data_IF_111017673940
#
_entry.id   IF_111017673940
#
_cell.length_a   1.000
_cell.length_b   1.000
_cell.length_c   1.000
_cell.angle_alpha   90.00
_cell.angle_beta   90.00
_cell.angle_gamma   90.00
#
_symmetry.space_group_name_H-M   'P 1'
#
loop_
_entity.id
_entity.type
_entity.pdbx_description
1 polymer ?
#
# COMPACT_ATOMS: atom_id res chain seq x y z
N UNK A 1 -17.65 32.53 -55.77
CA UNK A 1 -16.74 31.60 -56.23
C UNK A 1 -17.54 30.38 -56.99
N UNK A 2 -18.25 29.72 -57.50
CA UNK A 2 -18.88 28.55 -57.46
C UNK A 2 -18.22 27.35 -57.51
N UNK A 3 -18.39 26.12 -56.76
CA UNK A 3 -17.80 25.03 -56.91
C UNK A 3 -18.60 24.47 -57.96
N UNK A 4 -18.26 24.00 -59.17
CA UNK A 4 -19.13 23.24 -60.19
C UNK A 4 -18.70 21.81 -59.88
N UNK A 5 -19.19 20.95 -59.12
CA UNK A 5 -19.39 19.60 -59.19
C UNK A 5 -19.45 18.73 -60.61
N UNK A 6 -19.00 18.61 -61.15
CA UNK A 6 -18.80 17.94 -62.48
C UNK A 6 -18.95 16.47 -62.58
N UNK A 7 -20.04 16.16 -62.10
CA UNK A 7 -20.42 14.69 -61.96
C UNK A 7 -19.66 13.75 -63.38
N UNK A 8 -19.04 13.44 -63.24
CA UNK A 8 -18.11 12.57 -64.62
C UNK A 8 -19.04 11.56 -64.89
N UNK A 9 -20.24 11.34 -65.42
CA UNK A 9 -20.38 10.04 -66.03
C UNK A 9 -19.76 9.25 -66.82
N UNK A 10 -19.60 8.01 -65.95
CA UNK A 10 -18.25 6.71 -66.61
C UNK A 10 -19.15 6.54 -68.33
N UNK A 11 -18.84 6.35 -69.04
CA UNK A 11 -19.33 5.79 -70.13
C UNK A 11 -19.22 4.29 -70.08
N UNK A 12 -19.91 3.30 -69.45
CA UNK A 12 -19.47 1.89 -69.29
C UNK A 12 -19.68 1.45 -70.58
N UNK A 13 -18.66 0.84 -71.58
CA UNK A 13 -18.65 0.03 -72.85
C UNK A 13 -19.52 -1.32 -72.25
N UNK A 14 -20.15 -1.42 -73.46
CA UNK A 14 -21.19 -2.66 -73.65
C UNK A 14 -20.72 -4.05 -73.31
N UNK A 15 -19.36 -3.91 -73.36
CA UNK A 15 -18.39 -5.23 -73.02
C UNK A 15 -18.09 -5.44 -71.70
N UNK A 16 -17.90 -3.99 -70.78
CA UNK A 16 -18.04 -4.18 -69.90
C UNK A 16 -19.08 -4.62 -68.88
N UNK A 17 -20.10 -3.89 -68.82
CA UNK A 17 -21.55 -4.34 -68.43
C UNK A 17 -21.65 -6.12 -68.76
N UNK A 18 -21.29 -6.74 -69.49
CA UNK A 18 -21.80 -7.92 -70.23
C UNK A 18 -20.81 -8.59 -69.45
N UNK A 19 -19.72 -8.32 -68.47
CA UNK A 19 -18.39 -8.75 -67.71
C UNK A 19 -18.77 -8.71 -66.62
N UNK A 20 -20.27 -8.50 -66.01
CA UNK A 20 -20.76 -8.12 -64.38
C UNK A 20 -21.19 -9.69 -64.14
N UNK A 21 -20.86 -10.18 -62.94
CA UNK A 21 -21.41 -11.42 -62.10
C UNK A 21 -22.54 -11.09 -61.63
N UNK A 22 -23.25 -12.24 -60.74
CA UNK A 22 -24.02 -12.24 -59.58
C UNK A 22 -23.53 -11.81 -58.89
N UNK A 23 -23.95 -11.22 -57.76
CA UNK A 23 -23.05 -10.94 -56.55
C UNK A 23 -23.39 -12.39 -56.11
N UNK A 24 -22.22 -12.64 -54.87
CA UNK A 24 -22.20 -14.01 -54.64
C UNK A 24 -22.98 -14.40 -53.11
N UNK A 25 -22.78 -15.61 -52.70
CA UNK A 25 -23.75 -15.55 -51.87
C UNK A 25 -23.52 -15.17 -50.42
N UNK A 26 -22.18 -15.02 -50.47
CA UNK A 26 -21.46 -14.49 -48.98
C UNK A 26 -22.03 -12.90 -48.78
N UNK A 27 -21.88 -12.14 -49.95
CA UNK A 27 -22.07 -10.65 -49.77
C UNK A 27 -23.91 -10.86 -50.02
N UNK A 28 -24.57 -11.56 -50.52
CA UNK A 28 -25.94 -11.24 -50.46
C UNK A 28 -26.13 -11.57 -48.91
N UNK A 29 -26.15 -12.97 -48.24
CA UNK A 29 -25.89 -13.23 -46.48
C UNK A 29 -25.50 -11.45 -45.91
N UNK A 30 -24.33 -11.34 -46.39
CA UNK A 30 -24.26 -10.02 -45.47
C UNK A 30 -25.24 -8.68 -45.75
N UNK A 31 -25.66 -8.42 -46.87
CA UNK A 31 -26.55 -7.19 -47.14
C UNK A 31 -28.16 -7.62 -47.00
N UNK A 32 -28.39 -9.26 -46.13
CA UNK A 32 -29.70 -9.77 -45.50
C UNK A 32 -29.62 -9.09 -44.36
N UNK A 33 -27.89 -9.29 -43.78
CA UNK A 33 -27.87 -9.60 -42.05
C UNK A 33 -28.03 -8.05 -42.13
N UNK A 34 -27.83 -7.18 -42.67
CA UNK A 34 -27.77 -5.37 -42.75
C UNK A 34 -29.51 -4.75 -42.92
N UNK A 35 -30.04 -5.37 -43.84
CA UNK A 35 -31.33 -4.84 -43.96
C UNK A 35 -32.11 -5.68 -42.16
N UNK A 36 -31.77 -6.65 -42.13
CA UNK A 36 -32.99 -7.38 -40.73
C UNK A 36 -31.74 -6.05 -39.66
N UNK A 37 -30.47 -5.71 -39.47
CA UNK A 37 -30.33 -4.92 -38.27
C UNK A 37 -30.74 -3.78 -38.37
N UNK A 38 -31.25 -2.79 -39.66
CA UNK A 38 -32.18 -1.19 -40.15
C UNK A 38 -33.40 -1.92 -39.54
N UNK A 39 -33.83 -3.13 -40.27
CA UNK A 39 -35.69 -3.49 -39.80
C UNK A 39 -35.43 -3.40 -37.88
N UNK A 40 -35.03 -3.96 -37.82
CA UNK A 40 -35.03 -4.15 -36.01
C UNK A 40 -34.62 -2.50 -35.71
N UNK A 41 -33.63 -1.93 -35.83
CA UNK A 41 -33.27 -0.82 -35.64
C UNK A 41 -34.82 0.47 -35.48
N UNK A 42 -35.70 0.27 -36.80
CA UNK A 42 -36.63 0.71 -37.03
C UNK A 42 -37.90 0.41 -36.02
N UNK A 43 -38.12 -0.98 -35.66
CA UNK A 43 -38.81 -1.57 -35.00
C UNK A 43 -38.82 -1.10 -33.84
N UNK A 44 -37.18 -0.81 -33.12
CA UNK A 44 -36.91 -0.78 -31.72
C UNK A 44 -37.40 0.52 -31.04
N UNK A 45 -37.65 1.28 -32.07
CA UNK A 45 -37.48 2.92 -32.12
C UNK A 45 -39.10 3.04 -32.33
N UNK A 46 -40.30 2.04 -32.73
CA UNK A 46 -41.55 2.01 -33.25
C UNK A 46 -42.52 2.19 -31.88
N UNK A 47 -43.34 2.90 -31.22
CA UNK A 47 -44.14 2.75 -29.93
C UNK A 47 -45.01 1.94 -30.17
N UNK A 48 -46.01 2.54 -31.40
CA UNK A 48 -47.29 2.29 -31.25
C UNK A 48 -47.33 2.02 -33.35
N UNK A 49 -48.14 1.19 -33.16
CA UNK A 49 -48.72 0.63 -34.24
C UNK A 49 -47.71 -0.39 -35.11
N UNK A 50 -46.87 -1.72 -34.48
CA UNK A 50 -45.40 -2.14 -34.29
C UNK A 50 -45.93 -3.08 -35.68
N UNK A 51 -47.28 -3.70 -35.65
CA UNK A 51 -47.59 -5.00 -36.57
C UNK A 51 -47.67 -3.93 -37.84
N UNK A 52 -48.43 -3.29 -38.47
CA UNK A 52 -48.56 -2.95 -39.52
C UNK A 52 -47.23 -2.57 -39.91
N UNK A 53 -46.17 -1.55 -39.44
CA UNK A 53 -45.02 -1.16 -39.64
C UNK A 53 -44.30 -2.13 -39.99
N UNK A 54 -43.83 -2.91 -38.80
CA UNK A 54 -43.35 -4.64 -39.34
C UNK A 54 -43.68 -5.68 -40.80
N UNK A 55 -45.44 -5.08 -40.75
CA UNK A 55 -45.58 -5.67 -42.42
C UNK A 55 -45.00 -4.99 -43.58
N UNK A 56 -45.15 -3.72 -43.56
CA UNK A 56 -44.68 -3.35 -44.29
C UNK A 56 -42.93 -2.99 -44.40
N UNK A 57 -42.00 -2.82 -43.34
CA UNK A 57 -41.01 -3.57 -43.48
C UNK A 57 -40.31 -4.60 -43.97
N UNK A 58 -41.00 -5.55 -43.92
CA UNK A 58 -40.86 -7.28 -44.57
C UNK A 58 -41.20 -7.16 -46.12
N UNK A 59 -42.27 -6.39 -46.34
CA UNK A 59 -42.61 -6.02 -47.82
C UNK A 59 -40.93 -5.26 -48.67
N UNK A 60 -40.94 -4.44 -47.48
CA UNK A 60 -39.09 -3.28 -48.18
C UNK A 60 -38.71 -4.74 -48.29
N UNK A 61 -38.10 -5.19 -47.20
CA UNK A 61 -36.96 -6.41 -47.20
C UNK A 61 -36.80 -7.00 -48.07
N UNK A 62 -38.10 -7.84 -48.56
CA UNK A 62 -38.26 -9.04 -49.59
C UNK A 62 -38.26 -8.47 -51.00
N UNK A 63 -38.80 -7.39 -51.13
CA UNK A 63 -38.24 -6.30 -52.51
C UNK A 63 -36.74 -5.68 -52.98
N UNK A 64 -36.38 -5.51 -51.75
CA UNK A 64 -34.77 -5.24 -51.86
C UNK A 64 -34.03 -6.51 -51.66
N UNK A 65 -34.35 -7.23 -51.12
CA UNK A 65 -33.37 -8.84 -50.86
C UNK A 65 -33.77 -9.33 -52.50
N UNK A 66 -34.50 -9.22 -53.55
CA UNK A 66 -34.87 -9.53 -54.84
C UNK A 66 -34.17 -8.57 -55.55
N UNK A 67 -33.97 -7.49 -55.80
CA UNK A 67 -33.10 -7.00 -56.34
C UNK A 67 -31.58 -6.83 -56.15
N UNK A 68 -31.06 -7.61 -54.83
CA UNK A 68 -29.86 -8.18 -54.57
C UNK A 68 -29.83 -9.62 -55.19
N UNK A 69 -30.49 -10.26 -55.63
CA UNK A 69 -30.49 -11.60 -56.36
C UNK A 69 -30.48 -11.42 -58.06
N UNK A 70 -30.51 -10.34 -58.39
CA UNK A 70 -31.12 -9.73 -59.85
C UNK A 70 -29.83 -8.86 -60.48
N UNK A 71 -29.18 -7.94 -58.91
CA UNK A 71 -27.64 -7.27 -59.35
C UNK A 71 -26.93 -7.81 -59.87
N UNK A 72 -26.38 -7.16 -60.89
CA UNK A 72 -25.10 -7.54 -61.19
C UNK A 72 -24.15 -6.70 -60.59
N UNK A 73 -22.63 -7.39 -60.56
CA UNK A 73 -21.31 -6.30 -59.93
C UNK A 73 -20.33 -6.77 -60.72
N UNK A 74 -19.63 -5.16 -60.91
CA UNK A 74 -18.01 -5.64 -61.75
C UNK A 74 -17.47 -6.57 -60.84
N UNK A 75 -16.67 -7.64 -61.42
CA UNK A 75 -15.85 -8.73 -60.62
C UNK A 75 -14.77 -7.70 -60.07
N UNK A 76 -14.47 -7.64 -58.95
CA UNK A 76 -13.94 -7.05 -58.56
C UNK A 76 -12.66 -8.14 -58.03
N UNK A 77 -11.68 -7.44 -58.49
CA UNK A 77 -10.32 -7.31 -58.82
C UNK A 77 -9.75 -7.54 -57.29
N UNK A 78 -9.61 -8.82 -56.79
CA UNK A 78 -9.66 -8.92 -55.14
C UNK A 78 -8.43 -8.75 -54.53
N UNK A 79 -6.91 -7.94 -55.37
CA UNK A 79 -5.90 -8.42 -55.13
C UNK A 79 -5.57 -8.40 -53.79
N UNK A 80 -6.26 -7.92 -52.75
CA UNK A 80 -6.59 -6.99 -51.32
C UNK A 80 -6.47 -8.45 -50.21
N UNK A 81 -7.41 -9.43 -50.87
CA UNK A 81 -7.62 -10.35 -50.27
C UNK A 81 -6.07 -11.51 -49.73
N UNK A 82 -4.96 -11.26 -51.06
CA UNK A 82 -3.92 -12.18 -50.19
C UNK A 82 -2.93 -12.02 -49.35
N UNK A 83 -3.24 -10.95 -48.77
CA UNK A 83 -2.55 -10.50 -47.16
C UNK A 83 -3.22 -11.37 -46.33
N UNK A 84 -4.84 -11.72 -46.42
CA UNK A 84 -6.06 -12.03 -45.44
C UNK A 84 -5.20 -13.22 -44.60
N UNK A 85 -4.28 -14.14 -45.13
CA UNK A 85 -4.16 -15.04 -44.90
C UNK A 85 -2.81 -14.94 -43.88
N UNK A 86 -1.76 -14.16 -44.53
CA UNK A 86 -0.67 -13.60 -43.71
C UNK A 86 -1.11 -13.26 -41.86
N UNK A 87 -2.24 -12.01 -42.28
CA UNK A 87 -2.91 -11.59 -41.66
C UNK A 87 -3.70 -12.34 -40.31
N UNK A 88 -4.61 -13.18 -40.55
CA UNK A 88 -4.81 -14.54 -39.97
C UNK A 88 -3.63 -15.35 -39.32
N UNK A 89 -2.38 -15.83 -39.62
CA UNK A 89 -2.00 -16.19 -39.39
C UNK A 89 -0.87 -15.68 -38.30
N UNK A 90 -0.73 -14.13 -38.61
CA UNK A 90 -0.36 -13.32 -37.40
C UNK A 90 -1.13 -13.15 -36.06
N UNK A 91 -2.24 -12.83 -36.48
CA UNK A 91 -3.49 -13.14 -35.21
C UNK A 91 -3.63 -14.24 -34.46
N UNK A 92 -3.28 -15.40 -35.05
CA UNK A 92 -3.33 -16.78 -34.19
C UNK A 92 -2.01 -16.85 -33.88
N UNK A 93 -0.61 -16.64 -33.88
CA UNK A 93 0.38 -16.60 -33.60
C UNK A 93 0.07 -15.20 -32.21
N UNK A 94 -0.30 -14.56 -32.04
CA UNK A 94 -0.82 -13.45 -30.81
C UNK A 94 -1.31 -13.78 -30.11
N UNK A 95 -2.13 -14.19 -30.53
CA UNK A 95 -3.59 -15.43 -29.53
C UNK A 95 -2.57 -16.40 -28.66
N UNK A 96 -1.97 -17.32 -29.69
CA UNK A 96 -0.76 -18.35 -28.92
C UNK A 96 0.47 -17.47 -27.64
N UNK A 97 0.51 -16.21 -28.17
CA UNK A 97 1.08 -15.73 -27.24
C UNK A 97 0.54 -15.50 -26.09
N UNK A 98 -0.19 -14.42 -26.23
CA UNK A 98 -1.35 -14.12 -25.16
C UNK A 98 -1.52 -15.20 -24.73
N UNK A 99 -2.13 -16.08 -24.89
CA UNK A 99 -2.60 -17.65 -24.15
C UNK A 99 -1.21 -18.05 -22.99
N UNK A 100 -0.10 -18.03 -23.77
CA UNK A 100 1.27 -18.32 -22.91
C UNK A 100 1.23 -17.17 -21.56
N UNK A 101 1.43 -15.97 -21.63
CA UNK A 101 1.50 -14.67 -21.06
C UNK A 101 0.32 -14.62 -19.90
N UNK A 102 -0.88 -15.41 -20.47
CA UNK A 102 -2.12 -15.09 -19.19
C UNK A 102 -1.60 -16.36 -18.37
N UNK A 103 -0.92 -17.97 -18.60
CA UNK A 103 -0.58 -18.64 -18.09
C UNK A 103 0.12 -18.19 -16.93
N UNK A 104 1.52 -17.25 -17.47
CA UNK A 104 2.23 -17.13 -16.56
C UNK A 104 1.87 -16.18 -15.55
N UNK A 105 1.04 -15.00 -16.27
CA UNK A 105 0.70 -13.79 -15.11
C UNK A 105 -0.06 -14.50 -13.70
N UNK A 106 -0.61 -16.13 -14.25
CA UNK A 106 -1.96 -16.83 -13.38
C UNK A 106 -1.03 -17.34 -12.21
N UNK A 107 -0.08 -18.38 -12.93
CA UNK A 107 1.20 -18.63 -12.05
C UNK A 107 1.95 -17.55 -11.40
N UNK A 108 2.04 -16.16 -11.74
CA UNK A 108 2.56 -15.05 -10.43
C UNK A 108 1.72 -14.51 -9.54
N UNK A 109 0.32 -14.87 -10.38
CA UNK A 109 -0.64 -14.49 -8.94
C UNK A 109 -0.73 -15.74 -8.07
N UNK A 110 -0.59 -16.38 -8.53
CA UNK A 110 -0.69 -17.91 -7.05
C UNK A 110 0.85 -17.78 -6.20
N UNK A 111 1.58 -17.41 -6.85
CA UNK A 111 3.17 -17.62 -5.80
C UNK A 111 3.04 -16.62 -5.05
N UNK A 112 2.07 -15.48 -5.62
CA UNK A 112 1.87 -13.80 -4.78
C UNK A 112 1.54 -14.57 -3.51
N UNK A 113 -0.06 -15.01 -4.05
CA UNK A 113 -1.07 -15.22 -2.99
C UNK A 113 0.04 -16.03 -1.61
N UNK A 114 -0.04 -17.53 -2.15
CA UNK A 114 1.11 -18.47 -0.98
C UNK A 114 2.07 -17.33 -0.20
N UNK A 115 2.83 -16.71 -1.14
CA UNK A 115 3.81 -15.54 0.05
C UNK A 115 2.78 -14.81 0.94
N UNK A 116 1.60 -14.32 0.46
CA UNK A 116 0.81 -13.39 1.11
C UNK A 116 0.32 -13.75 2.26
N UNK A 117 -0.35 -15.45 2.09
CA UNK A 117 -0.26 -16.31 3.71
C UNK A 117 0.37 -16.67 4.30
N UNK A 118 1.55 -16.87 3.94
CA UNK A 118 3.05 -17.09 4.75
C UNK A 118 3.01 -15.95 5.52
N UNK A 119 3.15 -14.50 5.10
CA UNK A 119 2.91 -13.33 5.48
C UNK A 119 2.22 -13.19 6.94
N UNK A 120 0.58 -13.91 6.39
CA UNK A 120 -0.21 -13.40 7.19
C UNK A 120 -0.20 -14.19 8.67
N UNK A 121 0.57 -15.88 8.04
CA UNK A 121 0.72 -16.62 9.32
C UNK A 121 1.90 -16.34 10.26
N UNK A 122 3.06 -15.65 9.63
CA UNK A 122 3.88 -14.93 10.30
C UNK A 122 3.45 -13.50 11.11
N UNK A 123 2.99 -13.20 10.73
CA UNK A 123 1.82 -12.10 11.45
C UNK A 123 1.05 -12.43 12.39
N UNK A 124 -0.13 -13.20 12.69
CA UNK A 124 -0.67 -13.78 14.00
C UNK A 124 0.02 -14.41 14.52
N UNK A 125 1.50 -15.21 14.36
CA UNK A 125 2.55 -15.79 15.21
C UNK A 125 3.40 -14.50 16.13
N UNK A 126 3.59 -13.30 15.52
CA UNK A 126 4.48 -12.66 15.82
C UNK A 126 3.17 -11.71 17.15
N UNK A 127 2.07 -11.73 16.83
CA UNK A 127 0.88 -10.88 17.35
C UNK A 127 0.66 -11.77 18.86
N UNK A 128 1.42 -13.48 18.54
CA UNK A 128 0.75 -13.89 20.05
C UNK A 128 2.08 -13.64 20.49
N UNK A 129 3.49 -13.75 20.15
CA UNK A 129 4.10 -13.77 20.71
C UNK A 129 4.69 -12.24 21.56
N UNK A 130 4.27 -11.36 20.90
CA UNK A 130 4.01 -10.17 21.73
C UNK A 130 3.00 -10.31 22.66
N UNK A 131 1.70 -10.41 22.41
CA UNK A 131 0.84 -10.69 23.86
C UNK A 131 1.06 -11.33 24.78
N UNK A 132 2.34 -12.61 24.94
CA UNK A 132 2.95 -13.19 25.43
C UNK A 132 4.26 -13.02 26.40
N UNK A 133 4.78 -12.07 25.77
CA UNK A 133 6.16 -10.98 26.40
C UNK A 133 5.56 -10.03 26.90
N UNK A 134 4.30 -9.45 26.20
CA UNK A 134 3.37 -8.43 27.35
C UNK A 134 2.46 -9.00 28.85
N UNK A 135 2.16 -9.83 28.58
CA UNK A 135 1.82 -10.38 30.06
C UNK A 135 2.85 -10.96 31.10
N UNK A 136 4.27 -11.74 30.20
CA UNK A 136 5.51 -11.74 31.00
C UNK A 136 5.67 -10.35 31.97
N UNK A 137 5.68 -9.48 30.94
CA UNK A 137 6.31 -8.01 31.55
C UNK A 137 5.13 -7.48 32.57
N UNK A 138 4.27 -7.53 31.92
CA UNK A 138 3.52 -7.29 33.76
C UNK A 138 3.17 -8.02 34.98
N UNK A 139 3.76 -9.12 34.77
CA UNK A 139 3.91 -9.90 36.16
C UNK A 139 5.34 -9.70 36.50
N UNK A 140 6.29 -9.65 35.45
CA UNK A 140 7.61 -9.19 36.20
C UNK A 140 7.54 -7.60 37.08
N UNK A 141 6.57 -6.32 36.16
CA UNK A 141 6.23 -5.15 36.48
C UNK A 141 5.59 -5.20 37.98
N UNK A 142 4.63 -6.14 38.16
CA UNK A 142 3.95 -6.37 39.55
C UNK A 142 5.27 -7.06 40.62
N UNK A 143 6.25 -7.95 40.29
CA UNK A 143 6.57 -8.51 41.28
C UNK A 143 7.91 -7.30 41.60
N UNK A 144 8.43 -6.54 40.73
CA UNK A 144 9.23 -6.11 40.82
C UNK A 144 8.83 -4.75 41.57
N UNK A 145 7.15 -4.14 41.64
CA UNK A 145 6.57 -3.09 42.19
C UNK A 145 6.69 -3.60 43.83
N UNK A 146 6.47 -4.99 44.30
CA UNK A 146 6.32 -5.78 45.16
C UNK A 146 7.67 -5.21 46.28
N UNK A 147 8.94 -5.58 45.68
CA UNK A 147 10.27 -5.58 46.11
C UNK A 147 10.24 -4.59 46.16
N UNK A 148 9.93 -2.93 45.36
CA UNK A 148 10.03 -1.80 45.64
C UNK A 148 9.06 -1.10 46.34
N UNK A 149 7.69 -1.64 46.62
CA UNK A 149 7.20 -1.22 47.81
C UNK A 149 7.26 -1.45 48.97
N UNK A 150 8.44 -2.29 49.97
CA UNK A 150 8.46 -3.01 50.81
C UNK A 150 9.91 -1.67 51.23
N UNK A 151 10.07 -1.11 50.55
CA UNK A 151 11.00 0.34 50.49
C UNK A 151 10.55 1.26 51.58
N UNK A 152 9.40 1.32 52.07
CA UNK A 152 9.14 2.49 52.81
C UNK A 152 10.07 2.43 54.23
N UNK A 153 11.16 1.96 53.87
CA UNK A 153 12.06 2.07 54.97
C UNK A 153 13.23 1.68 54.10
N UNK A 154 14.26 2.78 53.57
CA UNK A 154 15.22 2.72 52.81
C UNK A 154 16.27 1.19 52.68
N UNK A 155 17.00 0.87 51.65
CA UNK A 155 17.74 -0.43 51.40
C UNK A 155 17.94 -1.21 52.28
N UNK A 156 18.04 -1.24 53.38
CA UNK A 156 18.91 -1.56 54.98
C UNK A 156 17.53 -1.92 55.87
N UNK A 157 16.21 -1.28 55.54
CA UNK A 157 15.04 -1.69 56.24
C UNK A 157 15.73 -0.71 57.74
N UNK A 158 16.04 0.28 57.47
CA UNK A 158 16.43 0.83 59.20
C UNK A 158 15.01 1.58 59.71
N UNK A 159 14.85 1.50 60.92
CA UNK A 159 14.20 2.73 61.36
C UNK A 159 14.75 4.02 61.30
N UNK A 160 13.92 4.80 60.65
CA UNK A 160 13.71 6.12 60.59
C UNK A 160 14.50 6.98 61.72
N UNK A 161 15.51 7.21 61.86
CA UNK A 161 16.21 8.13 63.00
C UNK A 161 15.72 8.93 63.39
N UNK A 162 15.20 9.24 64.79
CA UNK A 162 14.69 10.21 65.32
C UNK A 162 15.39 11.27 64.94
N UNK A 163 14.14 12.94 64.42
CA UNK A 163 14.80 14.18 63.80
C UNK A 163 15.62 14.61 65.09
N UNK A 164 15.31 14.27 66.16
CA UNK A 164 16.56 15.17 67.76
C UNK A 164 18.02 14.37 67.33
N UNK A 165 18.17 13.47 66.61
CA UNK A 165 19.40 13.30 66.29
C UNK A 165 20.05 13.85 65.52
N UNK A 166 19.50 14.39 64.04
CA UNK A 166 20.15 15.57 63.49
C UNK A 166 19.40 16.79 63.78
N UNK A 167 18.90 17.14 65.10
CA UNK A 167 18.94 18.31 65.72
C UNK A 167 19.95 18.85 66.86
N UNK A 168 20.66 18.02 66.78
CA UNK A 168 21.62 17.83 68.04
C UNK A 168 22.47 19.52 67.83
N UNK A 169 22.12 20.70 68.75
CA UNK A 169 23.16 21.91 68.18
C UNK A 169 24.63 21.57 68.06
N UNK A 170 25.23 21.98 67.12
CA UNK A 170 26.38 22.12 66.40
C UNK A 170 27.26 22.49 67.40
N UNK A 171 28.63 21.95 67.88
CA UNK A 171 29.38 22.19 68.96
C UNK A 171 29.58 23.61 69.34
N UNK A 172 29.93 24.15 67.76
CA UNK A 172 30.06 25.60 67.55
C UNK A 172 28.68 26.23 68.42
N UNK A 173 27.46 25.74 68.25
CA UNK A 173 26.17 26.95 68.69
C UNK A 173 26.86 26.81 70.17
N UNK A 174 26.94 25.52 70.71
CA UNK A 174 27.15 25.48 72.04
C UNK A 174 28.48 26.13 72.92
N UNK A 175 28.90 26.27 71.85
CA UNK A 175 30.50 26.96 72.41
C UNK A 175 30.01 28.61 72.33
N UNK A 176 29.01 29.11 71.52
CA UNK A 176 28.96 30.69 71.67
C UNK A 176 27.96 30.83 72.91
N UNK A 177 27.10 29.90 73.33
CA UNK A 177 26.38 29.70 74.88
C UNK A 177 27.25 29.71 76.30
N UNK A 178 28.68 29.85 76.20
CA UNK A 178 29.47 29.42 77.35
C UNK A 178 29.44 31.12 78.09
N UNK A 179 29.64 31.23 79.05
CA UNK A 179 29.64 32.87 79.72
C UNK A 179 31.56 33.40 79.26
N UNK A 180 32.17 32.58 79.08
CA UNK A 180 33.69 32.78 78.79
C UNK A 180 34.33 32.44 77.42
N UNK A 181 33.29 33.23 76.35
CA UNK A 181 33.18 32.64 75.30
C UNK A 181 35.06 33.45 74.51
N UNK A 182 35.35 34.34 74.87
CA UNK A 182 36.63 34.82 74.46
C UNK A 182 37.99 34.36 74.47
N UNK A 183 37.76 33.94 76.18
CA UNK A 183 38.99 33.65 76.31
C UNK A 183 39.00 32.05 76.06
N UNK A 184 38.20 31.43 76.07
CA UNK A 184 37.70 29.52 75.35
C UNK A 184 38.25 30.08 73.49
N UNK A 185 37.61 31.13 72.85
CA UNK A 185 38.28 30.98 71.54
C UNK A 185 39.56 31.26 71.48
N UNK A 186 40.06 32.24 72.40
CA UNK A 186 41.79 32.35 72.03
C UNK A 186 42.20 31.69 72.61
N UNK A 187 42.38 30.43 73.85
CA UNK A 187 42.85 28.98 74.01
C UNK A 187 42.17 28.03 73.33
N UNK A 188 41.49 27.98 72.12
CA UNK A 188 41.09 26.94 71.07
C UNK A 188 42.09 27.56 69.76
N UNK A 189 42.09 28.47 69.55
CA UNK A 189 43.09 29.32 68.69
C UNK A 189 44.38 28.86 68.75
N UNK A 190 45.03 29.33 70.14
CA UNK A 190 46.48 28.65 70.84
C UNK A 190 46.55 27.48 70.84
N UNK A 191 45.73 26.43 70.88
CA UNK A 191 45.85 25.28 70.29
C UNK A 191 45.30 24.57 69.08
N UNK A 192 44.50 25.22 68.07
CA UNK A 192 45.21 25.04 66.80
C UNK A 192 45.81 25.32 65.98
N UNK A 193 46.93 26.17 66.41
CA UNK A 193 48.48 27.10 65.88
C UNK A 193 49.42 26.43 66.45
N UNK A 194 49.65 25.46 67.61
CA UNK A 194 50.19 24.66 68.59
C UNK A 194 50.98 23.41 67.41
N UNK A 195 51.85 23.36 67.47
CA UNK A 195 52.88 22.70 66.50
C UNK A 195 52.25 21.15 66.73
N UNK A 196 52.01 20.69 68.13
CA UNK A 196 50.83 19.22 68.29
C UNK A 196 50.22 18.77 67.80
N UNK A 197 49.36 19.78 67.48
CA UNK A 197 47.96 19.32 66.81
C UNK A 197 48.28 19.76 65.28
N UNK A 198 48.72 20.51 64.87
CA UNK A 198 49.10 20.35 63.42
C UNK A 198 49.96 18.89 63.11
N UNK A 199 51.25 18.40 63.69
CA UNK A 199 51.78 17.17 63.36
C UNK A 199 50.76 16.30 63.20
N UNK A 200 49.45 16.32 64.13
CA UNK A 200 48.59 15.12 64.71
C UNK A 200 47.63 15.25 63.31
N UNK A 201 47.13 16.07 62.79
CA UNK A 201 46.83 16.64 61.28
C UNK A 201 46.92 15.96 60.24
N UNK A 202 48.69 16.69 59.83
CA UNK A 202 49.34 15.82 59.10
C UNK A 202 49.48 14.32 59.15
N UNK A 203 49.79 13.81 60.48
CA UNK A 203 49.99 12.44 60.16
C UNK A 203 48.22 11.82 59.70
N UNK A 204 47.26 12.44 60.26
CA UNK A 204 45.63 11.94 59.96
C UNK A 204 45.71 12.15 58.22
N UNK A 205 46.15 12.81 57.41
CA UNK A 205 46.13 13.08 56.31
C UNK A 205 46.90 12.04 55.49
N UNK A 206 48.11 11.94 56.13
CA UNK A 206 49.10 10.92 55.53
C UNK A 206 48.42 9.76 55.71
N UNK A 207 47.60 9.43 56.53
CA UNK A 207 46.97 7.97 56.85
C UNK A 207 45.54 7.73 56.01
N UNK A 208 45.14 8.31 55.67
CA UNK A 208 43.95 8.60 54.93
C UNK A 208 44.60 8.45 53.39
N UNK A 209 45.24 9.43 52.94
CA UNK A 209 45.89 9.33 51.71
C UNK A 209 46.90 8.03 51.54
N UNK A 210 46.82 7.24 52.41
CA UNK A 210 47.30 6.17 52.25
C UNK A 210 46.45 4.96 52.12
N UNK A 211 45.25 5.17 52.40
CA UNK A 211 44.30 4.85 52.46
C UNK A 211 43.29 4.34 51.53
N UNK A 212 43.23 5.64 50.90
CA UNK A 212 42.56 5.66 49.46
C UNK A 212 43.46 5.43 48.08
N UNK A 213 44.54 4.76 48.51
CA UNK A 213 45.60 4.16 47.83
C UNK A 213 45.51 2.81 47.43
N UNK A 214 44.75 2.34 48.56
CA UNK A 214 44.36 0.96 48.40
C UNK A 214 43.13 -0.03 47.83
#
# INVERSE_FOLDING_TARGET
TGENGSSKKVKLSSAAVRSWQPLSENSRLFLENIVDSVVLSVLSQQREGKDDVQKHLNVLKNRVLRSFKTLNVPPGKLGNLKNILSLQMAEKQMLETNEESLVQLQEEINEAERSAERIEENIQQLKYKIQVLKNQLEGDEKDARKVFQENGSGALQLPELPKRSLQAPTLQEEILKVKNQKDLLKDMNAIQESADLKNLLTLVEKTYEKVDLL
#
